data_IF_568774512010
#
_entry.id   IF_568774512010
#
_cell.length_a   1.000
_cell.length_b   1.000
_cell.length_c   1.000
_cell.angle_alpha   90.00
_cell.angle_beta   90.00
_cell.angle_gamma   90.00
#
_symmetry.space_group_name_H-M   'P 1'
#
loop_
_entity.id
_entity.type
_entity.pdbx_description
1 polymer ?
#
# COMPACT_ATOMS: atom_id res chain seq x y z
N UNK A 1 5.58 -22.33 -7.25
CA UNK A 1 7.51 -21.70 -6.81
C UNK A 1 7.47 -20.48 -5.91
N UNK A 2 8.46 -20.75 -4.94
CA UNK A 2 8.45 -19.43 -4.30
C UNK A 2 9.65 -18.81 -4.54
N UNK A 3 9.44 -17.60 -5.50
CA UNK A 3 10.09 -17.01 -6.82
C UNK A 3 11.50 -16.47 -5.28
N UNK A 4 12.75 -16.57 -5.29
CA UNK A 4 13.66 -16.47 -3.93
C UNK A 4 14.27 -15.06 -4.71
N UNK A 5 13.96 -14.22 -5.88
CA UNK A 5 14.42 -13.17 -6.61
C UNK A 5 13.31 -12.32 -6.15
N UNK A 6 12.73 -12.33 -5.79
CA UNK A 6 11.57 -11.26 -5.49
C UNK A 6 12.18 -10.33 -4.06
N UNK A 7 13.08 -10.32 -3.02
CA UNK A 7 13.36 -9.50 -2.01
C UNK A 7 13.82 -7.65 -3.09
N UNK A 8 14.47 -7.79 -3.56
CA UNK A 8 15.34 -6.61 -4.67
C UNK A 8 13.90 -5.25 -4.74
N UNK A 9 12.98 -5.88 -4.98
CA UNK A 9 11.59 -5.17 -5.44
C UNK A 9 11.54 -4.72 -4.34
N UNK A 10 11.00 -5.05 -2.96
CA UNK A 10 10.61 -4.88 -1.88
C UNK A 10 11.44 -3.84 -1.20
N UNK A 11 12.91 -4.06 -1.33
CA UNK A 11 13.66 -3.12 -1.06
C UNK A 11 13.88 -1.56 -2.10
N UNK A 12 13.55 -1.93 -3.09
CA UNK A 12 13.21 -0.75 -3.95
C UNK A 12 11.93 0.23 -4.08
N UNK A 13 10.70 -0.51 -3.64
CA UNK A 13 9.96 -0.28 -2.68
C UNK A 13 9.88 0.77 -1.53
N UNK A 14 10.30 -0.01 -0.94
CA UNK A 14 10.91 0.62 0.70
C UNK A 14 11.47 2.08 0.42
N UNK A 15 13.22 2.04 -0.60
CA UNK A 15 13.77 3.22 -0.62
C UNK A 15 12.79 4.20 -1.26
N UNK A 16 12.41 3.89 -2.26
CA UNK A 16 11.46 5.37 -2.87
C UNK A 16 10.86 5.61 -2.15
N UNK A 17 9.41 5.19 -1.05
CA UNK A 17 9.11 5.43 -0.21
C UNK A 17 9.63 6.29 1.18
N UNK A 18 10.63 5.46 1.70
CA UNK A 18 11.53 6.41 2.25
C UNK A 18 12.47 7.92 1.88
N UNK A 19 12.74 7.79 0.73
CA UNK A 19 13.24 8.95 0.23
C UNK A 19 11.86 9.74 -0.37
N UNK A 20 10.87 9.43 -1.09
CA UNK A 20 9.79 10.11 -1.24
C UNK A 20 9.29 11.14 0.05
N UNK A 21 9.08 10.22 1.31
CA UNK A 21 8.93 10.90 2.59
C UNK A 21 10.08 12.37 2.83
N UNK A 22 11.62 12.08 2.44
CA UNK A 22 12.59 12.21 3.08
C UNK A 22 13.50 13.47 2.68
N UNK A 23 13.61 13.25 1.13
CA UNK A 23 14.18 14.08 0.26
C UNK A 23 12.98 14.58 -1.02
N UNK A 24 12.41 14.35 -1.46
CA UNK A 24 11.62 14.72 -2.78
C UNK A 24 10.10 14.36 -2.76
N UNK A 25 9.47 15.24 -1.37
CA UNK A 25 8.52 15.88 -1.14
C UNK A 25 7.80 16.02 -2.29
N UNK A 26 6.44 15.17 -2.51
CA UNK A 26 5.92 15.10 -4.20
C UNK A 26 4.38 16.11 -3.75
N UNK A 27 4.97 16.55 -2.24
CA UNK A 27 3.57 17.28 -2.19
C UNK A 27 2.69 17.15 -1.36
N UNK A 28 1.60 17.88 -0.71
CA UNK A 28 0.55 17.57 0.43
C UNK A 28 0.06 16.21 0.08
N UNK A 29 0.41 15.13 1.08
CA UNK A 29 -0.16 13.50 0.96
C UNK A 29 -0.39 13.18 -0.35
N UNK A 30 0.84 13.31 -1.36
CA UNK A 30 0.91 12.85 -2.43
C UNK A 30 2.32 11.48 -1.79
N UNK A 31 2.10 10.72 -1.49
CA UNK A 31 2.44 9.44 -0.54
C UNK A 31 2.93 8.61 -1.17
N UNK A 32 4.22 7.83 -1.34
CA UNK A 32 4.21 6.67 -1.77
C UNK A 32 4.42 5.24 -0.36
N UNK A 33 4.15 5.86 1.03
CA UNK A 33 4.16 4.29 1.64
C UNK A 33 2.55 3.87 1.50
N UNK A 34 1.78 4.14 1.53
CA UNK A 34 0.37 3.49 1.21
C UNK A 34 0.68 2.23 0.15
N UNK A 35 1.20 2.70 -1.32
CA UNK A 35 1.98 1.92 -1.92
C UNK A 35 2.88 0.97 -1.44
N UNK A 36 3.70 1.15 -1.09
CA UNK A 36 4.86 0.25 -0.19
C UNK A 36 3.90 -0.68 0.69
N UNK A 37 3.38 -0.12 1.70
CA UNK A 37 2.18 -0.73 2.67
C UNK A 37 1.36 -1.92 2.08
N UNK A 38 0.36 -1.69 1.15
CA UNK A 38 -0.43 -2.63 0.07
C UNK A 38 0.55 -3.67 -0.91
N UNK A 39 1.26 -3.04 -1.34
CA UNK A 39 2.06 -3.95 -2.15
C UNK A 39 2.87 -5.02 -1.59
N UNK A 40 3.39 -4.73 -0.48
CA UNK A 40 4.15 -5.46 0.73
C UNK A 40 3.18 -6.49 1.44
N UNK A 41 1.96 -5.96 1.91
CA UNK A 41 0.71 -6.65 2.20
C UNK A 41 0.47 -7.79 1.21
N UNK A 42 0.31 -8.05 0.08
CA UNK A 42 -0.04 -8.03 -1.39
C UNK A 42 1.19 -9.39 -1.87
N UNK A 43 2.14 -8.75 -2.04
CA UNK A 43 3.17 -9.38 -2.35
C UNK A 43 4.06 -10.49 -1.61
N UNK A 44 4.72 -9.48 -0.64
CA UNK A 44 5.51 -9.86 0.58
C UNK A 44 5.11 -9.92 2.12
N UNK A 45 3.34 -10.51 2.32
CA UNK A 45 2.39 -10.31 3.67
C UNK A 45 3.54 -10.56 5.06
N UNK A 46 4.97 -11.26 5.04
CA UNK A 46 5.82 -11.38 6.58
C UNK A 46 6.31 -10.31 6.60
N UNK A 47 6.74 -8.92 5.12
CA UNK A 47 7.17 -8.11 5.93
C UNK A 47 6.71 -6.87 5.22
N UNK A 48 5.09 -7.17 5.60
CA UNK A 48 4.00 -5.38 5.22
C UNK A 48 4.31 -5.03 6.52
N UNK A 49 4.11 -5.23 8.01
CA UNK A 49 4.06 -4.47 8.93
C UNK A 49 5.70 -4.41 9.40
N UNK A 50 6.24 -4.83 9.04
CA UNK A 50 7.78 -4.31 9.57
C UNK A 50 8.35 -3.87 8.23
N UNK A 51 8.09 -3.58 7.08
CA UNK A 51 8.48 -2.54 6.04
C UNK A 51 7.62 -1.63 6.51
N UNK A 52 6.16 -1.27 6.62
CA UNK A 52 5.57 -0.24 7.15
C UNK A 52 6.37 0.78 8.66
N UNK A 53 6.33 -0.34 9.44
CA UNK A 53 6.83 0.46 10.96
C UNK A 53 8.26 0.94 10.34
N UNK A 54 9.17 0.27 9.14
CA UNK A 54 10.42 1.08 9.51
C UNK A 54 10.32 2.04 8.54
N UNK A 55 9.79 2.42 7.67
CA UNK A 55 9.02 3.73 6.81
C UNK A 55 9.12 4.72 7.40
N UNK A 56 7.74 4.35 8.59
CA UNK A 56 7.09 5.62 9.25
C UNK A 56 8.17 5.82 10.09
N UNK A 57 9.16 4.81 10.85
CA UNK A 57 10.27 5.43 11.97
C UNK A 57 11.35 5.95 11.60
N UNK A 58 11.82 5.33 10.22
CA UNK A 58 13.11 6.26 9.85
C UNK A 58 12.70 7.23 9.31
N UNK A 59 11.24 7.47 8.69
CA UNK A 59 11.52 8.85 7.67
C UNK A 59 11.11 10.23 9.17
N UNK A 60 10.68 9.43 10.05
CA UNK A 60 10.07 10.30 11.58
C UNK A 60 10.82 10.72 12.11
N UNK A 61 12.36 9.33 12.25
CA UNK A 61 13.29 10.43 12.95
C UNK A 61 14.13 11.44 12.51
N UNK A 62 13.96 11.83 11.17
CA UNK A 62 14.43 12.66 10.03
C UNK A 62 13.89 13.66 9.91
N UNK A 63 12.23 13.97 10.07
CA UNK A 63 11.31 14.50 9.70
C UNK A 63 10.84 15.63 11.22
N UNK A 64 11.14 14.99 12.64
CA UNK A 64 10.71 15.12 13.71
C UNK A 64 9.31 14.57 13.52
N UNK A 65 8.56 14.61 14.52
CA UNK A 65 7.01 14.52 14.98
C UNK A 65 6.20 14.79 16.03
N UNK A 66 5.05 14.51 16.05
CA UNK A 66 4.47 15.42 17.67
C UNK A 66 3.37 13.88 17.89
N UNK A 67 2.45 14.31 19.24
CA UNK A 67 2.00 13.19 19.53
C UNK A 67 0.81 12.43 18.06
N UNK A 68 0.58 13.48 17.45
CA UNK A 68 -0.09 12.99 15.89
C UNK A 68 0.24 11.70 15.53
N UNK A 69 1.84 11.28 15.83
CA UNK A 69 2.18 9.85 15.24
C UNK A 69 1.54 8.72 15.69
N UNK A 70 1.06 8.87 17.04
CA UNK A 70 0.19 7.87 17.38
C UNK A 70 -1.17 7.55 16.61
N UNK A 71 -1.94 8.41 15.76
CA UNK A 71 -2.97 8.57 14.66
C UNK A 71 -2.16 7.65 13.40
N UNK A 72 -0.81 8.43 13.14
CA UNK A 72 -0.46 8.26 11.70
C UNK A 72 0.06 6.95 11.59
N UNK A 73 1.16 6.76 12.55
CA UNK A 73 1.46 5.53 12.46
C UNK A 73 0.21 3.94 12.21
N UNK A 74 -0.36 4.05 13.57
CA UNK A 74 -1.59 3.20 13.94
C UNK A 74 -2.36 3.12 12.51
N UNK A 75 -2.90 4.21 11.79
CA UNK A 75 -3.00 4.77 10.67
C UNK A 75 -2.79 3.73 9.64
N UNK A 76 -1.34 3.96 9.43
CA UNK A 76 -0.37 2.53 8.52
C UNK A 76 -0.37 1.52 9.17
N UNK A 77 -0.58 1.01 10.36
CA UNK A 77 0.08 0.05 10.55
C UNK A 77 -0.86 -0.80 10.92
N UNK A 78 -2.24 -0.27 11.14
CA UNK A 78 -3.97 -1.36 11.28
C UNK A 78 -3.86 -2.17 9.94
N UNK A 79 -4.19 -0.70 8.81
CA UNK A 79 -3.96 -1.49 7.75
C UNK A 79 -3.18 -2.83 7.33
N UNK A 80 -1.78 -2.14 7.28
CA UNK A 80 -0.52 -3.38 7.01
C UNK A 80 -1.13 -4.56 7.73
N UNK A 81 -1.48 -4.28 9.00
CA UNK A 81 -1.69 -6.12 9.83
C UNK A 81 -2.65 -6.41 9.11
N UNK A 82 -3.95 -6.13 8.98
CA UNK A 82 -4.71 -6.52 8.55
C UNK A 82 -4.78 -7.19 7.23
N UNK A 83 -4.52 -6.68 6.07
CA UNK A 83 -3.67 -7.10 4.89
C UNK A 83 -3.06 -8.38 4.73
N UNK A 84 -1.87 -7.97 5.74
CA UNK A 84 -0.87 -9.03 5.72
C UNK A 84 -1.48 -10.63 6.07
N UNK A 85 -2.85 -10.81 6.37
CA UNK A 85 -3.52 -11.77 7.03
C UNK A 85 -4.41 -12.14 6.11
N UNK A 86 -3.99 -12.61 4.95
CA UNK A 86 -5.29 -13.22 4.00
C UNK A 86 -6.57 -14.30 3.82
N UNK A 87 -6.11 -14.96 5.10
CA UNK A 87 -7.46 -15.51 5.84
C UNK A 87 -8.56 -14.33 6.61
N UNK A 88 -7.86 -13.36 7.08
CA UNK A 88 -9.17 -12.54 8.07
C UNK A 88 -9.99 -12.10 6.46
N UNK A 89 -9.46 -12.12 5.25
CA UNK A 89 -10.12 -11.57 3.91
C UNK A 89 -10.56 -12.48 2.86
N UNK A 90 -10.99 -13.72 3.51
CA UNK A 90 -11.64 -14.75 3.03
C UNK A 90 -12.72 -14.15 2.32
N UNK A 91 -13.19 -13.97 1.53
CA UNK A 91 -14.34 -13.14 0.77
C UNK A 91 -14.12 -12.10 -0.37
N UNK A 92 -12.92 -11.42 -0.31
CA UNK A 92 -12.11 -10.65 -0.99
C UNK A 92 -11.26 -11.42 -2.40
N UNK A 93 -11.06 -12.40 -2.02
CA UNK A 93 -10.17 -13.65 -2.32
C UNK A 93 -10.27 -14.38 -3.37
N UNK A 94 -11.26 -14.26 -3.88
CA UNK A 94 -11.98 -16.15 -4.48
C UNK A 94 -11.51 -15.90 -6.17
N UNK A 95 -10.34 -15.11 -6.36
CA UNK A 95 -10.57 -15.39 -8.18
C UNK A 95 -8.70 -15.36 -8.27
N UNK A 96 -8.25 -16.61 -8.63
CA UNK A 96 -6.72 -16.43 -8.61
C UNK A 96 -5.67 -16.08 -9.44
N UNK A 97 -6.22 -15.66 -10.88
CA UNK A 97 -5.16 -15.25 -11.81
C UNK A 97 -5.53 -13.88 -12.04
N UNK A 98 -6.88 -13.31 -12.79
CA UNK A 98 -7.50 -12.12 -13.35
C UNK A 98 -7.18 -10.84 -12.76
N UNK A 99 -7.78 -10.88 -11.34
CA UNK A 99 -7.90 -9.66 -10.91
C UNK A 99 -6.87 -8.68 -10.24
N UNK A 100 -5.22 -9.77 -10.02
CA UNK A 100 -4.61 -9.05 -8.78
C UNK A 100 -4.50 -7.38 -8.81
N UNK A 101 -4.58 -6.50 -10.30
CA UNK A 101 -4.73 -5.30 -9.88
C UNK A 101 -5.57 -4.39 -9.24
N UNK A 102 -6.89 -4.86 -9.84
CA UNK A 102 -8.38 -4.45 -9.18
C UNK A 102 -8.06 -4.42 -7.80
N UNK A 103 -7.61 -5.84 -7.58
CA UNK A 103 -7.44 -6.27 -5.50
C UNK A 103 -6.81 -5.07 -4.83
N UNK A 104 -5.61 -5.25 -5.35
CA UNK A 104 -4.23 -4.36 -5.14
C UNK A 104 -5.00 -2.70 -4.59
N UNK A 105 -5.62 -2.44 -6.13
CA UNK A 105 -5.97 -0.64 -6.13
C UNK A 105 -7.65 -0.81 -5.37
N UNK A 106 -8.08 -1.77 -4.84
CA UNK A 106 -9.20 -1.69 -3.98
C UNK A 106 -8.64 -1.60 -2.35
N UNK A 107 -7.50 -2.51 -2.27
CA UNK A 107 -6.65 -2.38 -0.68
C UNK A 107 -6.17 -1.24 -0.34
N UNK A 108 -5.27 0.08 -1.62
CA UNK A 108 -5.01 1.30 -1.80
C UNK A 108 -6.21 1.98 -1.13
N UNK A 109 -7.16 1.49 -2.15
CA UNK A 109 -8.84 2.72 -1.43
C UNK A 109 -8.92 2.36 -0.64
N UNK A 110 -9.30 1.11 -0.03
CA UNK A 110 -9.95 0.98 1.61
C UNK A 110 -8.99 1.47 2.86
N UNK A 111 -7.48 1.65 2.39
CA UNK A 111 -6.34 2.03 3.84
C UNK A 111 -6.71 3.39 3.59
N UNK A 112 -6.63 3.88 2.26
CA UNK A 112 -6.40 5.46 2.12
C UNK A 112 -7.84 6.21 2.77
N UNK A 113 -9.14 5.89 2.85
CA UNK A 113 -9.93 5.80 3.47
C UNK A 113 -10.12 5.70 4.67
N UNK A 114 -9.76 4.79 5.32
CA UNK A 114 -9.52 4.22 6.76
C UNK A 114 -8.46 5.43 7.54
N UNK A 115 -7.63 5.61 6.82
CA UNK A 115 -6.52 6.18 7.09
C UNK A 115 -6.89 7.87 7.19
N UNK A 116 -8.20 8.20 6.29
CA UNK A 116 -8.63 9.87 6.62
C UNK A 116 -9.48 9.64 7.77
N UNK A 117 -10.02 8.85 8.22
CA UNK A 117 -10.79 9.09 8.93
C UNK A 117 -10.09 8.82 10.39
N UNK A 118 -9.35 8.09 10.56
CA UNK A 118 -8.81 7.64 11.60
C UNK A 118 -7.94 8.78 11.90
N UNK A 119 -7.16 9.34 10.76
CA UNK A 119 -5.67 10.34 11.43
C UNK A 119 -6.50 11.59 11.38
N UNK A 120 -8.06 12.33 10.78
CA UNK A 120 -8.28 13.34 10.94
C UNK A 120 -8.98 13.32 12.58
N UNK A 121 -9.49 12.37 13.18
CA UNK A 121 -9.97 11.91 13.99
C UNK A 121 -8.82 11.82 15.38
N UNK A 122 -7.88 12.05 15.14
CA UNK A 122 -6.83 12.17 15.74
C UNK A 122 -6.58 13.29 15.83
N UNK A 123 -6.56 14.24 14.68
CA UNK A 123 -6.39 15.73 14.89
C UNK A 123 -7.90 16.33 15.35
N UNK A 124 -8.82 16.33 14.94
CA UNK A 124 -9.38 17.07 16.30
C UNK A 124 -9.38 16.39 17.61
N UNK A 125 -9.24 15.04 18.22
CA UNK A 125 -8.84 14.93 19.55
C UNK A 125 -7.74 15.66 19.74
N UNK A 126 -6.50 15.53 19.55
CA UNK A 126 -5.61 16.52 19.96
C UNK A 126 -5.50 17.52 19.69
N UNK A 127 -5.87 18.20 19.03
CA UNK A 127 -6.00 19.62 18.50
C UNK A 127 -5.81 20.40 19.79
N UNK A 128 -4.25 20.57 19.74
CA UNK A 128 -4.30 21.59 21.11
C UNK A 128 -4.24 23.34 20.93
N UNK A 129 -4.74 23.53 19.23
CA UNK A 129 -4.45 25.08 18.72
C UNK A 129 -6.15 25.91 18.78
N UNK A 130 -6.98 25.05 19.47
CA UNK A 130 -8.11 24.97 18.78
C UNK A 130 -8.72 25.27 17.97
N UNK A 131 -8.69 25.11 16.98
CA UNK A 131 -8.49 25.01 15.30
C UNK A 131 -10.10 24.38 15.24
N UNK A 132 -10.72 23.50 16.34
CA UNK A 132 -11.81 22.45 15.98
C UNK A 132 -12.26 22.88 17.66
N UNK A 133 -13.73 23.05 17.28
CA UNK A 133 -14.32 22.96 18.28
C UNK A 133 -15.00 21.18 18.73
N UNK A 134 -14.29 21.05 20.18
CA UNK A 134 -14.86 20.19 20.41
C UNK A 134 -16.31 18.88 20.47
N UNK A 135 -16.70 18.98 19.88
CA UNK A 135 -18.19 19.22 19.33
C UNK A 135 -18.18 17.93 18.15
N UNK A 136 -19.35 17.31 17.79
CA UNK A 136 -19.74 16.50 16.29
C UNK A 136 -19.82 17.63 15.36
N UNK A 137 -19.85 18.69 15.16
CA UNK A 137 -20.01 19.76 14.42
C UNK A 137 -18.59 20.21 14.15
N UNK A 138 -17.67 20.54 15.64
CA UNK A 138 -16.35 20.23 14.87
C UNK A 138 -15.50 19.58 14.11
N UNK A 139 -15.48 18.22 14.42
CA UNK A 139 -15.05 16.89 14.27
C UNK A 139 -15.67 16.83 12.14
N UNK A 140 -16.79 16.95 12.11
CA UNK A 140 -17.36 17.79 10.47
C UNK A 140 -16.49 18.41 10.18
N UNK A 141 -16.41 19.11 10.25
CA UNK A 141 -15.36 20.53 10.21
C UNK A 141 -14.15 20.13 9.70
N UNK A 142 -13.53 19.48 10.92
CA UNK A 142 -12.10 18.84 10.47
C UNK A 142 -12.72 17.84 9.49
N UNK A 143 -13.23 17.02 9.28
CA UNK A 143 -13.50 15.75 7.84
C UNK A 143 -13.31 17.10 6.43
N UNK A 144 -14.29 17.94 6.79
CA UNK A 144 -14.28 18.73 5.59
C UNK A 144 -13.24 19.19 5.07
N UNK A 145 -12.51 19.99 6.16
CA UNK A 145 -11.19 20.81 5.88
C UNK A 145 -9.86 19.92 5.27
N UNK A 146 -10.22 18.43 5.70
CA UNK A 146 -9.22 17.35 4.99
C UNK A 146 -9.37 16.88 3.58
N UNK A 147 -10.60 16.37 3.42
CA UNK A 147 -10.79 16.64 1.87
C UNK A 147 -9.73 16.57 0.53
N UNK A 148 -9.36 17.92 0.86
CA UNK A 148 -8.31 17.98 -0.46
C UNK A 148 -6.73 17.38 -0.21
N UNK A 149 -6.62 16.91 1.45
CA UNK A 149 -5.36 16.06 1.96
C UNK A 149 -6.30 14.14 0.92
N UNK A 150 -7.41 14.05 1.53
CA UNK A 150 -7.61 13.02 0.65
C UNK A 150 -7.94 12.21 -0.68
N UNK A 151 -8.18 13.65 -1.46
CA UNK A 151 -8.03 13.92 -2.77
C UNK A 151 -6.31 13.57 -3.43
N UNK A 152 -5.65 14.26 -2.54
CA UNK A 152 -4.33 13.93 -3.10
C UNK A 152 -3.64 12.69 -2.48
N UNK A 153 -4.08 11.66 -1.54
CA UNK A 153 -3.98 10.67 -0.86
C UNK A 153 -4.45 9.55 -2.07
N UNK A 154 -5.46 9.86 -2.53
CA UNK A 154 -6.30 8.70 -3.22
C UNK A 154 -5.56 8.81 -4.98
N UNK A 155 -5.65 9.79 -5.36
CA UNK A 155 -4.99 10.07 -6.71
C UNK A 155 -3.36 9.53 -6.77
N UNK A 156 -2.40 9.90 -5.63
CA UNK A 156 -1.56 8.97 -5.46
C UNK A 156 -1.39 7.82 -5.60
N UNK A 157 -2.13 6.55 -5.19
CA UNK A 157 -2.89 5.44 -4.60
C UNK A 157 -3.09 4.82 -6.48
N UNK A 158 -3.91 5.78 -6.70
CA UNK A 158 -4.40 5.25 -8.23
C UNK A 158 -3.26 5.11 -9.15
N UNK A 159 -2.67 6.17 -8.93
CA UNK A 159 -1.38 6.24 -10.10
C UNK A 159 -0.49 5.44 -9.51
N UNK A 160 0.18 5.15 -8.53
CA UNK A 160 1.73 4.63 -8.07
C UNK A 160 1.10 3.06 -7.51
N UNK A 161 -0.24 2.56 -7.38
CA UNK A 161 -0.36 1.49 -6.97
C UNK A 161 0.00 0.41 -8.36
N UNK A 162 -0.68 0.70 -9.44
CA UNK A 162 -0.68 0.61 -11.03
C UNK A 162 0.79 0.13 -11.56
N UNK A 163 1.01 1.47 -11.19
CA UNK A 163 2.75 1.26 -11.70
C UNK A 163 3.77 0.40 -11.45
N UNK A 164 4.15 0.32 -9.92
CA UNK A 164 4.36 -0.30 -9.59
C UNK A 164 3.91 -2.10 -9.44
N UNK A 165 3.07 -2.42 -9.68
CA UNK A 165 2.07 -3.26 -9.66
C UNK A 165 2.68 -4.33 -11.11
N UNK A 166 2.62 -3.76 -11.98
CA UNK A 166 2.42 -3.45 -13.43
C UNK A 166 4.18 -4.05 -13.50
N UNK A 167 4.81 -2.91 -12.94
CA UNK A 167 6.51 -3.21 -13.16
C UNK A 167 6.86 -4.19 -12.93
N UNK A 168 6.26 -4.84 -11.25
CA UNK A 168 6.67 -5.88 -10.43
C UNK A 168 5.76 -6.92 -11.84
N UNK A 169 4.58 -7.28 -11.91
CA UNK A 169 4.58 -7.94 -13.18
C UNK A 169 5.48 -8.23 -14.48
N UNK A 170 5.66 -7.53 -14.72
CA UNK A 170 6.75 -7.16 -16.29
C UNK A 170 8.47 -7.94 -15.71
N UNK A 171 8.66 -7.46 -14.57
CA UNK A 171 10.08 -8.14 -14.20
C UNK A 171 10.21 -9.84 -13.87
N UNK A 172 9.16 -9.87 -13.25
CA UNK A 172 8.42 -11.29 -13.21
C UNK A 172 8.22 -12.57 -14.77
N UNK A 173 7.46 -11.57 -15.59
CA UNK A 173 7.56 -12.20 -16.94
C UNK A 173 9.17 -12.60 -17.46
N UNK A 174 10.16 -11.14 -17.47
CA UNK A 174 11.42 -11.69 -17.73
C UNK A 174 11.87 -12.88 -17.13
N UNK A 175 12.09 -12.89 -15.98
CA UNK A 175 12.71 -14.01 -15.31
C UNK A 175 11.81 -15.25 -14.76
N UNK A 176 11.34 -15.59 -16.08
CA UNK A 176 10.32 -17.31 -16.02
C UNK A 176 11.14 -17.73 -17.38
N UNK A 177 11.79 -19.35 -17.21
CA UNK A 177 11.94 -20.08 -18.37
C UNK A 177 11.42 -20.17 -19.27
N UNK A 178 11.75 -19.68 -20.37
CA UNK A 178 10.94 -19.46 -21.75
C UNK A 178 10.57 -20.89 -22.16
N UNK A 179 11.12 -21.68 -21.70
CA UNK A 179 11.30 -23.17 -22.01
C UNK A 179 9.77 -24.36 -21.69
N UNK A 180 8.93 -23.50 -21.02
CA UNK A 180 7.15 -23.98 -21.06
C UNK A 180 6.22 -24.29 -22.07
N UNK A 181 6.51 -23.99 -23.50
CA UNK A 181 6.33 -23.55 -24.52
C UNK A 181 6.53 -24.77 -25.26
N UNK A 182 7.38 -25.52 -25.60
CA UNK A 182 7.50 -27.09 -26.24
C UNK A 182 6.77 -28.35 -26.34
N UNK A 183 6.10 -28.60 -25.13
CA UNK A 183 5.79 -29.62 -24.34
C UNK A 183 4.24 -29.75 -25.05
N UNK A 184 3.50 -29.11 -25.76
CA UNK A 184 2.47 -28.86 -26.09
C UNK A 184 2.03 -29.74 -27.89
N UNK A 185 3.37 -28.86 -28.85
CA UNK A 185 3.42 -29.60 -29.71
C UNK A 185 3.73 -30.65 -30.04
N UNK A 186 4.86 -31.88 -29.20
CA UNK A 186 4.70 -33.00 -29.55
C UNK A 186 3.89 -34.17 -29.00
N UNK A 187 2.56 -33.75 -27.96
CA UNK A 187 1.66 -34.97 -27.96
C UNK A 187 0.76 -34.88 -28.82
N UNK A 188 0.53 -34.09 -30.21
CA UNK A 188 -0.37 -34.57 -31.41
C UNK A 188 0.03 -35.34 -32.13
N UNK A 189 1.26 -35.95 -32.55
CA UNK A 189 1.80 -37.40 -33.50
C UNK A 189 2.01 -38.70 -32.90
N UNK A 190 1.40 -38.67 -31.65
CA UNK A 190 1.85 -40.50 -31.21
C UNK A 190 -0.21 -40.32 -30.81
N UNK A 191 -0.95 -40.23 -31.18
CA UNK A 191 -2.24 -40.68 -31.44
C UNK A 191 -2.53 -40.55 -32.90
N UNK A 192 -2.98 -41.99 -33.44
CA UNK A 192 -2.86 -43.23 -33.47
C UNK A 192 -3.52 -43.95 -34.41
N UNK A 193 -2.71 -44.91 -35.29
CA UNK A 193 -3.22 -45.42 -36.74
C UNK A 193 -4.11 -46.61 -35.85
#
# INVERSE_FOLDING_TARGET
>A
MKNHNSKPFFLVLFVLAFLERTVWDLGPNVELITTVMVLASFLYPKYSLWGTLAVVILSDLVLGNSNIFLFTWSGFLIPAFLLSRPRLMKGFFCSPKRRGLIRVMGLGFSSNIFFYFWTNLGVWLLDSWGMYDKTVAGLVHCYINALPFLKNQLVSSLVFIPLFYLAYKAIQSVNLPRNSFSTLSARKIFIKD
#
